data_IF_263349294941
#
_entry.id   IF_263349294941
#
_cell.length_a   1.000
_cell.length_b   1.000
_cell.length_c   1.000
_cell.angle_alpha   90.00
_cell.angle_beta   90.00
_cell.angle_gamma   90.00
#
_symmetry.space_group_name_H-M   'P 1'
#
loop_
_entity.id
_entity.type
_entity.pdbx_description
1 polymer ?
#
# COMPACT_ATOMS: atom_id res chain seq x y z
N UNK A 1 -5.68 -13.73 -2.11
CA UNK A 1 -6.32 -13.43 -0.80
C UNK A 1 -5.64 -14.36 0.15
N UNK A 2 -4.42 -14.81 0.01
CA UNK A 2 -3.43 -15.87 0.79
C UNK A 2 -2.49 -14.73 1.82
N UNK A 3 -2.17 -13.93 0.63
CA UNK A 3 -1.46 -13.15 1.40
C UNK A 3 -1.70 -12.15 2.63
N UNK A 4 -3.08 -11.60 2.76
CA UNK A 4 -3.63 -11.19 3.91
C UNK A 4 -4.16 -11.92 5.04
N UNK A 5 -4.07 -13.16 5.08
CA UNK A 5 -3.90 -13.85 5.76
C UNK A 5 -3.10 -13.93 6.41
N UNK A 6 -1.82 -14.74 5.58
CA UNK A 6 -0.39 -14.57 6.17
C UNK A 6 0.16 -13.61 7.05
N UNK A 7 -0.48 -12.36 6.59
CA UNK A 7 -0.19 -11.31 6.70
C UNK A 7 -1.30 -10.93 8.38
N UNK A 8 -2.50 -11.49 8.39
CA UNK A 8 -2.80 -11.32 9.59
C UNK A 8 -2.85 -12.07 10.67
N UNK A 9 -2.45 -13.50 10.18
CA UNK A 9 -1.59 -14.37 11.28
C UNK A 9 -0.43 -13.95 11.89
N UNK A 10 0.61 -13.05 11.77
CA UNK A 10 1.47 -12.52 11.41
C UNK A 10 1.58 -12.01 12.68
N UNK A 11 1.98 -12.06 14.09
CA UNK A 11 1.87 -11.40 15.34
C UNK A 11 2.45 -9.91 15.58
N UNK A 12 3.82 -9.91 14.52
CA UNK A 12 4.45 -9.02 14.90
C UNK A 12 3.84 -7.61 14.82
N UNK A 13 4.74 -6.45 15.63
CA UNK A 13 4.50 -4.96 15.20
C UNK A 13 5.32 -4.47 14.16
N UNK A 14 4.56 -3.57 13.36
CA UNK A 14 4.87 -2.94 12.26
C UNK A 14 5.30 -1.56 12.68
N UNK A 15 5.94 -1.10 12.28
CA UNK A 15 6.53 0.64 12.01
C UNK A 15 6.50 0.98 11.08
N UNK A 16 6.19 0.37 10.03
CA UNK A 16 6.51 0.88 8.23
C UNK A 16 5.98 -0.35 7.36
N UNK A 17 5.14 0.26 6.25
CA UNK A 17 4.83 -0.93 5.13
C UNK A 17 5.32 -0.03 3.59
N UNK A 18 5.73 -0.37 3.00
CA UNK A 18 6.09 -0.43 1.61
C UNK A 18 5.38 -1.27 0.71
N UNK A 19 4.68 -0.83 -0.01
CA UNK A 19 3.73 -1.61 -1.33
C UNK A 19 4.00 -1.19 -2.86
N UNK A 20 4.11 -2.03 -3.58
CA UNK A 20 4.00 -1.79 -4.74
C UNK A 20 2.61 -2.98 -5.66
N UNK A 21 2.53 -1.96 -6.52
CA UNK A 21 1.26 -2.59 -7.35
C UNK A 21 1.16 -1.68 -8.68
N UNK A 22 0.02 -2.36 -9.69
CA UNK A 22 0.24 -1.59 -10.93
C UNK A 22 -1.31 -0.70 -10.62
N UNK A 23 -2.34 -1.32 -10.26
CA UNK A 23 -3.68 -0.58 -9.74
C UNK A 23 -3.93 -0.76 -8.17
N UNK A 24 -4.47 0.75 -7.73
CA UNK A 24 -4.95 0.52 -6.52
C UNK A 24 -6.03 0.17 -6.67
N UNK A 25 -6.89 -0.59 -5.49
CA UNK A 25 -8.43 0.29 -5.30
C UNK A 25 -8.04 0.66 -3.53
N UNK A 26 -8.70 1.45 -3.81
CA UNK A 26 -7.87 2.49 -2.69
C UNK A 26 -9.02 2.34 -1.50
N UNK A 27 -10.55 2.38 -1.78
CA UNK A 27 -11.34 1.93 -1.05
C UNK A 27 -11.23 0.33 -0.35
N UNK A 28 -10.77 -0.42 -1.24
CA UNK A 28 -9.74 -1.61 -0.69
C UNK A 28 -9.28 -1.71 1.04
N UNK A 29 -7.99 -1.07 0.17
CA UNK A 29 -6.40 -0.41 1.16
C UNK A 29 -7.26 -0.32 2.18
N UNK A 30 -8.42 0.84 1.97
CA UNK A 30 -8.19 1.63 3.41
C UNK A 30 -9.49 0.94 4.82
N UNK A 31 -10.00 -0.03 3.60
CA UNK A 31 -10.81 -0.63 4.61
C UNK A 31 -10.57 -1.66 5.22
N UNK A 32 -9.63 -2.37 4.53
CA UNK A 32 -8.65 -4.02 4.23
C UNK A 32 -7.67 -3.80 4.84
N UNK A 33 -7.05 -3.67 4.28
CA UNK A 33 -5.27 -3.09 4.43
C UNK A 33 -4.70 -2.49 5.60
N UNK A 34 -5.43 -1.39 5.63
CA UNK A 34 -4.90 -0.14 6.73
C UNK A 34 -5.13 -0.51 8.15
N UNK A 35 -6.79 -1.38 8.37
CA UNK A 35 -7.43 -1.87 9.06
C UNK A 35 -6.25 -2.93 10.18
N UNK A 36 -5.89 -3.97 9.13
CA UNK A 36 -4.70 -5.02 9.60
C UNK A 36 -3.40 -4.41 9.68
N UNK A 37 -3.17 -3.35 9.11
CA UNK A 37 -1.54 -2.30 9.73
C UNK A 37 -2.49 -1.77 11.05
N UNK A 38 -2.69 -1.04 11.24
CA UNK A 38 -3.45 -0.75 12.10
C UNK A 38 -3.02 -1.37 13.09
N UNK A 39 -3.93 -2.83 13.99
CA UNK A 39 -4.47 -3.89 14.49
C UNK A 39 -2.00 -3.91 14.95
N UNK A 40 -1.27 -3.65 13.95
CA UNK A 40 0.34 -4.06 14.09
C UNK A 40 1.04 -2.70 14.82
N UNK A 41 0.03 -1.43 14.98
CA UNK A 41 1.09 -0.52 15.39
C UNK A 41 1.18 0.60 13.61
N UNK A 42 0.94 0.35 12.74
CA UNK A 42 1.46 0.66 11.72
C UNK A 42 0.05 1.97 11.05
N UNK A 43 0.08 3.20 11.65
CA UNK A 43 -1.20 3.97 11.46
C UNK A 43 -0.79 5.13 10.45
N UNK A 44 0.29 5.33 10.30
CA UNK A 44 0.75 6.42 9.82
C UNK A 44 1.89 6.44 8.24
N UNK A 45 2.39 5.15 8.48
CA UNK A 45 3.86 4.92 8.28
C UNK A 45 4.17 3.80 6.80
N UNK A 46 2.78 4.12 6.05
CA UNK A 46 2.67 3.13 4.98
C UNK A 46 2.53 3.62 3.44
N UNK A 47 3.74 3.52 2.24
CA UNK A 47 3.60 4.15 1.53
C UNK A 47 3.06 2.76 -0.07
N UNK A 48 2.33 3.38 -0.64
CA UNK A 48 2.02 2.39 -1.64
C UNK A 48 2.93 3.43 -2.64
N UNK A 49 3.63 2.54 -3.70
CA UNK A 49 4.65 3.06 -4.91
C UNK A 49 3.52 2.42 -5.97
N UNK A 50 2.78 2.77 -7.03
CA UNK A 50 2.09 2.34 -7.84
C UNK A 50 2.48 3.11 -9.17
N UNK A 51 2.26 2.53 -10.56
CA UNK A 51 1.79 3.07 -12.14
C UNK A 51 1.53 4.42 -11.76
N UNK A 52 2.20 5.00 -12.11
CA UNK A 52 2.19 6.64 -12.93
C UNK A 52 0.49 7.08 -13.31
N UNK A 53 0.27 6.26 -14.80
CA UNK A 53 -1.22 5.81 -15.01
C UNK A 53 -2.55 5.58 -13.67
N UNK A 54 -2.27 4.95 -13.42
CA UNK A 54 -3.51 4.46 -12.05
C UNK A 54 -3.13 5.29 -10.93
N UNK A 55 -1.65 6.03 -10.69
CA UNK A 55 -2.07 7.39 -9.66
C UNK A 55 -3.03 8.08 -10.09
N UNK A 56 -2.86 8.65 -11.23
CA UNK A 56 -3.38 9.63 -12.04
C UNK A 56 -4.88 9.74 -11.98
N UNK A 57 -5.45 8.06 -11.98
CA UNK A 57 -7.01 7.63 -11.88
C UNK A 57 -7.21 7.80 -10.87
N UNK A 58 -6.37 7.36 -9.72
CA UNK A 58 -6.96 7.26 -8.31
C UNK A 58 -7.10 8.75 -8.05
N UNK A 59 -6.10 9.56 -8.14
CA UNK A 59 -6.52 10.70 -8.15
C UNK A 59 -7.68 12.03 -8.63
N UNK A 60 -8.22 11.76 -9.62
CA UNK A 60 -9.42 12.14 -9.88
C UNK A 60 -10.68 12.36 -9.44
N UNK A 61 -11.11 13.92 -8.77
CA UNK A 61 -11.79 13.84 -7.94
C UNK A 61 -13.52 13.40 -7.44
N UNK A 62 -13.75 12.50 -8.40
CA UNK A 62 -14.59 11.58 -8.10
C UNK A 62 -14.22 10.30 -7.37
N UNK A 63 -13.31 10.06 -7.43
CA UNK A 63 -12.48 8.92 -6.91
C UNK A 63 -11.45 9.11 -5.21
N UNK A 64 -10.80 10.41 -5.29
CA UNK A 64 -9.89 10.71 -4.49
C UNK A 64 -11.32 11.32 -3.12
N UNK A 65 -12.69 11.87 -3.38
CA UNK A 65 -13.25 12.18 -2.19
C UNK A 65 -13.86 11.09 -1.17
N UNK A 66 -13.86 10.05 -1.89
CA UNK A 66 -14.30 9.06 -0.73
C UNK A 66 -13.07 8.52 -0.21
N UNK A 67 -12.15 9.54 -0.23
CA UNK A 67 -10.63 8.55 0.41
C UNK A 67 -10.31 9.34 1.80
N UNK A 68 -10.39 8.97 2.74
CA UNK A 68 -10.87 9.98 4.05
C UNK A 68 -9.13 9.87 4.47
N UNK A 69 -7.86 8.85 4.52
CA UNK A 69 -6.67 8.76 4.91
C UNK A 69 -5.92 9.30 4.16
N UNK A 70 -5.69 9.63 2.62
CA UNK A 70 -4.74 9.52 1.83
C UNK A 70 -4.10 10.84 2.40
N UNK A 71 -2.53 10.84 2.18
CA UNK A 71 -2.31 12.07 2.42
C UNK A 71 -1.54 12.24 3.98
N UNK A 72 -2.04 11.70 4.83
CA UNK A 72 -2.26 11.67 6.68
C UNK A 72 -1.86 10.58 7.22
N UNK A 73 -2.18 9.38 6.44
CA UNK A 73 -2.16 8.16 7.44
C UNK A 73 -1.54 7.18 6.77
N UNK A 74 -1.46 7.23 4.91
CA UNK A 74 -0.66 6.55 4.29
C UNK A 74 -0.33 7.85 3.27
N UNK A 75 0.91 7.00 1.91
CA UNK A 75 1.21 8.18 1.03
C UNK A 75 0.97 7.24 -0.24
N UNK A 76 0.27 8.11 -1.50
CA UNK A 76 0.61 7.08 -2.84
C UNK A 76 1.65 8.24 -3.36
N UNK A 77 2.66 7.31 -4.08
CA UNK A 77 3.57 7.45 -5.00
C UNK A 77 3.67 7.00 -6.15
N UNK A 78 3.72 7.89 -7.38
CA UNK A 78 3.56 7.52 -8.48
C UNK A 78 5.27 6.77 -8.78
N UNK A 79 5.22 5.91 -10.00
CA UNK A 79 6.45 5.47 -10.36
C UNK A 79 6.28 5.97 -11.98
N UNK A 80 6.73 6.57 -12.36
CA UNK A 80 7.26 6.80 -13.57
C UNK A 80 8.64 6.11 -14.42
N UNK A 81 7.98 4.94 -15.86
CA UNK A 81 8.91 4.30 -16.22
C UNK A 81 8.90 4.83 -17.91
N UNK A 82 10.39 4.60 -18.41
CA UNK A 82 10.51 5.55 -19.95
C UNK A 82 9.28 4.65 -20.90
N UNK A 83 9.11 5.60 -21.77
CA UNK A 83 7.93 5.16 -22.65
C UNK A 83 7.57 3.66 -22.65
N UNK A 84 6.08 3.64 -23.05
CA UNK A 84 5.76 2.30 -23.50
C UNK A 84 5.78 1.17 -22.05
N UNK A 85 6.24 1.70 -20.59
CA UNK A 85 6.76 0.64 -19.77
C UNK A 85 5.91 0.69 -18.56
N UNK A 86 4.96 -0.48 -17.99
CA UNK A 86 4.61 -0.51 -16.67
C UNK A 86 5.01 -0.97 -15.59
N UNK A 87 4.41 -0.04 -14.50
CA UNK A 87 5.22 -0.21 -12.99
C UNK A 87 4.44 -1.65 -12.67
N UNK A 88 4.81 -3.01 -12.75
CA UNK A 88 3.86 -4.14 -12.37
C UNK A 88 4.72 -5.13 -11.24
N UNK A 89 5.30 -4.86 -10.08
CA UNK A 89 5.84 -5.67 -9.72
C UNK A 89 4.13 -5.59 -8.24
N UNK A 90 4.48 -7.10 -7.25
CA UNK A 90 3.85 -6.89 -6.51
C UNK A 90 4.60 -7.61 -5.03
N UNK A 91 5.29 -6.66 -4.52
CA UNK A 91 6.36 -6.63 -3.71
C UNK A 91 5.67 -6.15 -2.17
N UNK A 92 5.67 -6.81 -1.44
CA UNK A 92 5.29 -5.74 -0.07
C UNK A 92 6.27 -5.73 1.21
N UNK A 93 6.67 -4.59 1.28
CA UNK A 93 7.65 -4.92 2.98
C UNK A 93 7.12 -4.62 4.18
N UNK A 94 7.57 -4.73 5.23
CA UNK A 94 6.68 -4.50 6.54
C UNK A 94 7.98 -4.26 7.20
N UNK A 95 8.08 -3.21 8.19
CA UNK A 95 9.52 -2.72 8.50
C UNK A 95 9.04 -3.12 10.43
N UNK A 96 10.12 -3.97 11.17
CA UNK A 96 9.65 -4.00 12.58
C UNK A 96 11.01 -3.59 13.17
N UNK A 97 11.61 -3.50 14.51
CA UNK A 97 12.51 -2.99 15.42
C UNK A 97 13.97 -3.54 14.29
N UNK A 98 13.53 -5.02 14.59
CA UNK A 98 15.22 -5.25 14.03
C UNK A 98 15.07 -6.01 12.63
N UNK A 99 14.23 -6.31 12.23
CA UNK A 99 14.06 -7.11 11.01
C UNK A 99 12.92 -6.50 10.04
N UNK A 100 13.49 -6.83 8.55
CA UNK A 100 11.87 -6.27 7.73
C UNK A 100 11.62 -8.14 7.12
N UNK A 101 10.37 -7.89 6.81
CA UNK A 101 9.73 -9.52 6.03
C UNK A 101 9.06 -8.43 4.47
N UNK A 102 9.50 -9.27 3.72
CA UNK A 102 9.64 -8.94 2.16
C UNK A 102 8.38 -10.31 1.67
N UNK A 103 7.29 -9.55 0.74
CA UNK A 103 6.04 -10.47 0.06
C UNK A 103 6.51 -10.20 -1.34
N UNK A 104 6.75 -11.55 -1.82
CA UNK A 104 6.69 -11.27 -3.64
C UNK A 104 5.53 -12.06 -3.96
N UNK A 105 5.03 -11.51 -5.25
CA UNK A 105 4.13 -12.61 -6.00
C UNK A 105 3.50 -11.63 -7.64
#
# INVERSE_FOLDING_TARGET
MQLLQEFGRDTRIVYGAIFTTFPINPVFFENVIRRELIKKNCRKNAVILLDSISYYKTMLPEVSKSLNFIGNNYHLAPIQLMRQKVFHPKIFFFTSKNRVKGYVG
#
